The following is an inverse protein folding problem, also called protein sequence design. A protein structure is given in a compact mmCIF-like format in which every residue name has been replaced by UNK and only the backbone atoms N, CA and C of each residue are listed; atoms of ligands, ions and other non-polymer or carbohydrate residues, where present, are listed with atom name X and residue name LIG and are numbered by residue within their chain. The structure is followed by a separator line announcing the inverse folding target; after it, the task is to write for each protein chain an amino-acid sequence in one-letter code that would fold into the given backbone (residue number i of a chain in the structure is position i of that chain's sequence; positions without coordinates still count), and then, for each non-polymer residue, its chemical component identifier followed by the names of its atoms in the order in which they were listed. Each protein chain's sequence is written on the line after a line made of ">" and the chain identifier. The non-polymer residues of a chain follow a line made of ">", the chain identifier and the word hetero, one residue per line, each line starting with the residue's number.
data_IF_245898502761
#
_entry.id   IF_245898502761
#
_cell.length_a   1.000
_cell.length_b   1.000
_cell.length_c   1.000
_cell.angle_alpha   90.00
_cell.angle_beta   90.00
_cell.angle_gamma   90.00
#
_symmetry.space_group_name_H-M   'P 1'
#
loop_
_entity.id
_entity.type
_entity.pdbx_description
1 polymer ?
#
# COMPACT_ATOMS: atom_id res chain seq x y z
N UNK A 1 8.35 -10.36 -13.85
CA UNK A 1 7.60 -10.68 -12.39
C UNK A 1 7.12 -9.16 -11.97
N UNK A 2 6.19 -9.78 -11.81
CA UNK A 2 4.94 -8.36 -11.57
C UNK A 2 5.05 -8.16 -10.27
N UNK A 3 5.64 -6.40 -9.60
CA UNK A 3 5.67 -5.69 -8.46
C UNK A 3 4.45 -6.16 -7.40
N UNK A 4 4.81 -5.67 -6.54
CA UNK A 4 4.10 -5.64 -5.56
C UNK A 4 3.03 -4.81 -5.56
N UNK A 5 1.48 -5.24 -5.96
CA UNK A 5 0.77 -4.02 -5.40
C UNK A 5 0.33 -3.36 -4.00
N UNK A 6 -1.08 -4.30 -3.52
CA UNK A 6 -1.35 -4.01 -2.02
C UNK A 6 -0.26 -5.15 -1.84
N UNK A 7 0.10 -4.55 -0.50
CA UNK A 7 0.93 -4.61 0.69
C UNK A 7 1.12 -4.40 1.85
N UNK A 8 1.45 -5.38 3.08
CA UNK A 8 1.58 -4.76 4.14
C UNK A 8 3.44 -4.96 4.39
N UNK A 9 3.97 -4.36 4.96
CA UNK A 9 5.51 -4.58 5.55
C UNK A 9 5.49 -4.68 7.34
N UNK A 10 5.81 -5.42 7.99
CA UNK A 10 6.57 -5.11 9.50
C UNK A 10 7.97 -5.46 9.90
N UNK A 11 8.23 -4.31 10.03
CA UNK A 11 9.88 -4.43 10.56
C UNK A 11 10.42 -3.92 11.76
N UNK A 12 10.88 -4.04 12.63
CA UNK A 12 11.68 -3.32 14.12
C UNK A 12 12.79 -2.79 13.55
N UNK A 13 12.84 -1.77 13.99
CA UNK A 13 14.28 -0.49 13.50
C UNK A 13 14.84 -0.66 14.79
N UNK A 14 16.47 -0.55 14.63
CA UNK A 14 17.49 -0.79 15.95
C UNK A 14 17.96 0.71 15.40
N UNK A 15 18.58 1.49 16.65
CA UNK A 15 19.01 3.05 16.53
C UNK A 15 18.66 3.99 15.57
N UNK A 16 17.50 4.56 15.61
CA UNK A 16 16.39 5.22 15.00
C UNK A 16 17.47 6.56 14.54
N UNK A 17 17.93 7.01 13.14
CA UNK A 17 18.32 7.98 13.27
C UNK A 17 17.83 8.55 11.81
N UNK A 18 18.65 7.63 10.41
CA UNK A 18 18.55 8.01 9.46
C UNK A 18 18.46 6.71 8.37
N UNK A 19 17.44 6.30 8.17
CA UNK A 19 17.30 5.32 7.22
C UNK A 19 15.94 5.23 6.49
N UNK A 20 15.32 3.94 5.95
CA UNK A 20 14.01 4.40 5.44
C UNK A 20 13.29 2.57 4.77
N UNK A 21 12.49 2.58 4.60
CA UNK A 21 11.71 1.68 3.88
C UNK A 21 11.11 2.08 2.18
N UNK A 22 11.82 1.67 1.40
CA UNK A 22 11.52 1.55 -0.09
C UNK A 22 9.85 0.47 0.30
N UNK A 23 9.43 1.22 -1.19
CA UNK A 23 7.80 0.84 -1.29
C UNK A 23 7.37 1.03 -2.57
N UNK A 24 6.45 0.01 -3.08
CA UNK A 24 7.08 0.00 -4.99
C UNK A 24 8.10 0.59 -5.53
N UNK A 25 9.34 0.41 -4.84
CA UNK A 25 10.46 0.77 -5.25
C UNK A 25 11.11 -0.24 -7.05
N UNK A 26 11.72 0.35 -8.02
CA UNK A 26 12.10 0.49 -8.90
C UNK A 26 13.55 0.24 -9.37
N UNK A 27 14.33 -0.09 -9.83
CA UNK A 27 15.95 0.13 -10.25
C UNK A 27 15.96 0.06 -11.93
N UNK A 28 16.19 1.19 -12.72
CA UNK A 28 15.85 1.19 -14.34
C UNK A 28 16.64 2.07 -14.63
N UNK A 29 17.62 1.50 -15.68
CA UNK A 29 18.84 2.40 -15.91
C UNK A 29 19.87 3.01 -15.10
N UNK A 30 19.86 2.53 -14.27
CA UNK A 30 20.82 2.64 -12.61
C UNK A 30 20.21 3.88 -12.10
N UNK A 31 19.06 4.35 -12.28
CA UNK A 31 18.05 5.13 -11.21
C UNK A 31 17.24 4.33 -10.72
N UNK A 32 16.74 4.72 -9.20
CA UNK A 32 15.61 4.68 -8.37
C UNK A 32 14.48 5.09 -8.37
N UNK A 33 13.58 4.48 -8.79
CA UNK A 33 12.62 5.40 -8.20
C UNK A 33 10.82 4.64 -7.37
N UNK A 34 10.49 5.49 -6.78
CA UNK A 34 9.44 5.08 -5.79
C UNK A 34 9.39 5.62 -4.36
N UNK A 35 8.40 5.06 -3.42
CA UNK A 35 8.36 5.28 -2.58
C UNK A 35 8.79 5.46 -1.11
N UNK A 36 9.62 6.02 -0.25
CA UNK A 36 10.43 6.29 0.75
C UNK A 36 9.97 6.95 2.05
N UNK A 37 9.82 5.70 3.05
CA UNK A 37 9.41 6.03 4.34
C UNK A 37 10.64 6.63 5.15
N UNK A 38 11.03 7.59 5.78
CA UNK A 38 12.26 8.15 6.14
C UNK A 38 11.95 7.88 7.62
N UNK A 39 12.74 6.98 8.09
CA UNK A 39 12.74 7.16 10.05
C UNK A 39 14.02 8.06 10.56
N UNK A 40 13.37 8.78 11.10
CA UNK A 40 14.02 10.18 12.05
C UNK A 40 14.77 10.87 10.94
N UNK A 41 15.49 11.07 10.03
CA UNK A 41 15.69 11.74 9.19
C UNK A 41 16.25 12.77 9.36
N UNK A 42 16.30 14.00 8.73
CA UNK A 42 17.48 15.36 8.76
C UNK A 42 18.75 15.19 9.43
N UNK A 43 19.93 14.17 8.58
CA UNK A 43 21.44 13.78 9.01
C UNK A 43 21.21 13.05 10.29
N UNK A 44 20.22 12.61 10.98
CA UNK A 44 20.25 11.95 12.17
C UNK A 44 19.70 12.63 13.13
N UNK A 45 19.02 13.70 12.89
CA UNK A 45 18.82 14.59 13.94
C UNK A 45 17.17 14.58 14.32
N UNK A 46 16.67 14.22 13.63
CA UNK A 46 15.30 14.27 13.22
C UNK A 46 14.64 13.06 14.21
N UNK A 47 13.07 13.41 14.61
CA UNK A 47 12.56 12.41 15.67
C UNK A 47 11.37 11.68 15.18
N UNK A 48 10.84 11.78 14.35
CA UNK A 48 9.54 11.70 13.32
C UNK A 48 9.54 10.59 12.13
N UNK A 49 9.02 10.29 11.41
CA UNK A 49 8.61 9.90 10.10
C UNK A 49 7.77 10.87 9.17
N UNK A 50 8.77 10.24 7.83
CA UNK A 50 8.20 11.56 7.22
C UNK A 50 8.61 10.55 5.48
N UNK A 51 7.67 10.90 4.20
CA UNK A 51 7.52 10.64 3.05
C UNK A 51 8.43 11.19 2.16
N UNK A 52 8.95 10.44 1.11
CA UNK A 52 9.22 11.03 0.07
C UNK A 52 8.99 10.41 -1.62
N UNK A 53 8.56 10.82 -2.42
CA UNK A 53 8.14 10.28 -4.04
C UNK A 53 9.78 10.26 -4.38
N UNK A 54 10.65 9.68 -5.32
CA UNK A 54 11.65 9.67 -5.88
C UNK A 54 11.41 8.62 -7.44
N UNK A 55 11.81 10.26 -8.12
CA UNK A 55 11.64 9.60 -9.73
C UNK A 55 12.97 9.68 -10.34
N UNK A 56 13.56 8.84 -11.06
CA UNK A 56 14.92 8.15 -11.41
C UNK A 56 15.91 9.24 -10.23
N UNK A 57 16.21 9.53 -9.24
CA UNK A 57 16.77 9.35 -8.14
C UNK A 57 16.65 11.04 -8.13
N UNK A 58 15.74 11.58 -8.77
CA UNK A 58 14.48 12.73 -8.01
C UNK A 58 14.09 12.65 -6.96
N UNK A 59 14.50 13.22 -5.87
CA UNK A 59 13.80 13.10 -4.33
C UNK A 59 12.67 14.45 -4.53
N UNK A 60 11.66 13.91 -4.00
CA UNK A 60 10.62 15.40 -3.76
C UNK A 60 10.95 15.66 -2.44
N UNK A 61 10.35 17.33 -1.81
CA UNK A 61 10.42 17.63 -0.96
C UNK A 61 9.87 16.65 0.50
N UNK A 62 9.52 17.21 1.65
CA UNK A 62 9.64 16.41 2.77
C UNK A 62 7.75 15.98 2.41
N UNK A 63 7.76 15.02 2.62
CA UNK A 63 6.00 14.50 2.77
C UNK A 63 5.67 14.42 4.12
N UNK A 64 4.23 14.80 4.06
CA UNK A 64 3.37 14.11 5.40
C UNK A 64 3.91 14.02 6.76
N UNK A 65 5.04 14.85 7.06
CA UNK A 65 5.39 14.09 8.73
C UNK A 65 4.68 14.09 9.77
N UNK A 66 5.11 13.49 10.13
CA UNK A 66 4.08 12.92 12.02
C UNK A 66 4.80 13.58 13.09
N UNK A 67 5.52 14.38 13.23
CA UNK A 67 6.42 15.10 14.12
C UNK A 67 7.14 14.20 14.60
N UNK A 68 7.02 14.53 16.06
CA UNK A 68 8.46 13.76 16.84
C UNK A 68 7.33 12.38 17.78
N UNK A 69 7.85 11.36 17.20
CA UNK A 69 7.23 9.74 17.87
C UNK A 69 8.50 9.45 18.64
N UNK A 70 9.68 9.81 18.25
CA UNK A 70 10.59 8.93 18.56
C UNK A 70 12.19 9.87 19.33
N UNK A 71 13.12 9.23 20.23
CA UNK A 71 14.49 9.87 20.31
C UNK A 71 15.17 9.37 19.88
N UNK A 72 16.34 10.11 19.44
CA UNK A 72 17.32 9.75 18.36
C UNK A 72 17.95 8.60 19.38
N UNK A 73 18.48 7.70 18.53
CA UNK A 73 18.84 6.14 19.15
C UNK A 73 18.19 5.44 19.63
N UNK A 74 16.84 5.38 19.16
CA UNK A 74 15.44 4.76 20.18
C UNK A 74 16.04 3.49 19.13
N UNK A 75 16.16 1.82 19.86
CA UNK A 75 15.83 0.78 19.28
C UNK A 75 14.62 -0.20 19.51
N UNK A 76 14.05 -1.02 19.00
CA UNK A 76 12.93 -1.50 18.92
C UNK A 76 11.75 -1.20 19.21
N UNK A 77 11.60 0.25 18.08
CA UNK A 77 10.32 0.77 17.74
C UNK A 77 9.68 -0.28 16.82
N UNK A 78 8.65 -1.21 16.62
CA UNK A 78 8.14 -1.49 15.46
C UNK A 78 7.34 -0.61 14.43
N UNK A 79 7.87 -0.79 12.97
CA UNK A 79 6.99 -0.23 12.03
C UNK A 79 5.62 -0.96 11.49
N UNK A 80 4.65 -0.82 11.33
CA UNK A 80 3.70 -2.01 10.17
C UNK A 80 2.97 -0.77 9.08
N UNK A 81 3.81 -0.81 7.78
CA UNK A 81 3.88 -0.16 7.00
C UNK A 81 2.38 -0.96 5.93
N UNK A 82 1.45 -0.32 5.83
CA UNK A 82 0.28 -0.43 4.37
C UNK A 82 0.05 0.15 3.58
N UNK A 83 0.42 -0.48 2.51
CA UNK A 83 0.33 -0.25 1.19
C UNK A 83 -1.35 -0.94 0.24
N UNK A 84 -2.08 0.01 0.28
CA UNK A 84 -3.03 -0.11 -0.40
C UNK A 84 -3.82 0.73 -1.26
N UNK A 85 -4.12 0.75 -2.45
CA UNK A 85 -4.43 1.39 -4.12
C UNK A 85 -3.46 2.43 -4.10
N UNK A 86 -4.02 3.94 -3.58
CA UNK A 86 -3.09 5.12 -4.03
C UNK A 86 -2.30 5.41 -2.90
N UNK A 87 -3.12 4.62 -1.08
CA UNK A 87 -2.33 5.16 -0.01
C UNK A 87 -1.53 3.69 0.72
N UNK A 88 -0.55 4.94 1.28
CA UNK A 88 0.60 4.72 1.88
C UNK A 88 0.50 4.93 3.62
N UNK A 89 0.23 3.89 4.36
CA UNK A 89 -0.03 4.19 5.97
C UNK A 89 1.35 3.58 6.69
N UNK A 90 1.85 4.21 7.78
CA UNK A 90 2.46 3.48 8.81
C UNK A 90 2.03 3.53 10.33
N UNK A 91 2.18 2.38 10.98
CA UNK A 91 1.67 2.39 11.92
C UNK A 91 2.98 2.07 13.19
N UNK A 92 2.78 2.59 14.49
CA UNK A 92 4.34 2.46 15.14
C UNK A 92 3.53 1.93 16.41
N UNK A 93 4.23 0.81 16.96
CA UNK A 93 3.96 -0.18 18.02
C UNK A 93 2.84 -0.73 18.00
N UNK A 94 2.15 -1.15 16.95
CA UNK A 94 0.29 -1.93 16.90
C UNK A 94 -0.50 -0.89 17.41
N UNK A 95 -0.16 0.35 17.11
CA UNK A 95 -1.23 1.22 17.37
C UNK A 95 -2.08 1.26 15.85
N UNK A 96 -3.52 1.33 16.31
CA UNK A 96 -4.60 1.23 15.18
C UNK A 96 -4.62 2.45 14.05
N UNK A 97 -3.91 3.68 14.73
CA UNK A 97 -4.14 4.91 13.97
C UNK A 97 -3.21 5.22 12.86
N UNK A 98 -2.66 5.28 11.89
CA UNK A 98 -1.44 5.58 11.68
C UNK A 98 -0.85 6.86 11.97
N UNK A 99 0.97 6.93 12.41
CA UNK A 99 1.52 8.08 12.70
C UNK A 99 1.72 9.23 11.14
N UNK A 100 1.63 8.40 10.74
CA UNK A 100 0.95 9.20 8.91
C UNK A 100 0.83 8.62 7.97
N UNK A 101 0.27 9.22 6.55
CA UNK A 101 -0.18 8.98 6.07
C UNK A 101 0.19 9.62 4.78
N UNK A 102 0.63 8.69 3.26
CA UNK A 102 0.60 9.43 1.91
C UNK A 102 -0.25 8.70 0.67
N UNK A 103 -0.71 9.88 0.18
CA UNK A 103 -1.80 9.39 -0.88
C UNK A 103 -1.04 9.93 -2.49
N UNK A 104 -0.75 8.59 -2.96
CA UNK A 104 -0.31 9.04 -4.60
C UNK A 104 -0.21 7.91 -5.04
N UNK A 105 -0.76 8.31 -6.22
CA UNK A 105 -1.06 7.16 -7.97
C UNK A 105 0.31 7.02 -9.03
N UNK A 106 1.37 7.49 -8.10
CA UNK A 106 2.63 7.69 -9.06
C UNK A 106 3.47 5.91 -9.54
N UNK A 107 2.93 5.24 -8.43
CA UNK A 107 3.82 4.25 -8.67
C UNK A 107 2.91 3.25 -8.28
N UNK A 108 1.88 2.16 -9.25
CA UNK A 108 1.02 0.96 -9.57
C UNK A 108 1.83 -0.19 -9.04
N UNK A 109 2.77 -0.50 -8.84
CA UNK A 109 3.85 -1.50 -8.55
C UNK A 109 5.01 -1.62 -8.10
N UNK A 110 5.39 -2.22 -7.56
CA UNK A 110 7.15 -2.54 -7.60
C UNK A 110 7.57 -3.38 -6.52
N UNK A 111 8.83 -2.66 -6.09
CA UNK A 111 9.68 -4.23 -4.92
C UNK A 111 9.30 -3.35 -3.39
N UNK A 112 9.52 -3.94 -2.22
CA UNK A 112 9.80 -3.05 -1.41
C UNK A 112 11.42 -3.49 -0.99
N UNK A 113 12.04 -2.54 -0.18
CA UNK A 113 13.68 -2.86 0.44
C UNK A 113 13.97 -1.95 1.84
N UNK A 114 14.84 -1.78 2.27
CA UNK A 114 15.46 -1.34 3.23
C UNK A 114 17.12 -0.28 2.79
N UNK A 115 16.75 1.00 3.34
CA UNK A 115 18.06 2.11 3.47
C UNK A 115 18.46 2.87 4.31
N UNK A 116 19.59 1.89 4.84
CA UNK A 116 20.07 2.64 5.96
C UNK A 116 21.35 3.86 5.21
N UNK A 117 20.91 5.37 5.79
CA UNK A 117 21.73 6.62 5.29
C UNK A 117 22.91 6.69 6.50
N UNK A 118 22.86 5.87 7.75
CA UNK A 118 23.68 5.94 9.01
C UNK A 118 24.07 4.78 9.54
N UNK A 119 24.04 4.34 10.86
CA UNK A 119 23.95 3.20 11.60
C UNK A 119 23.12 2.47 12.31
N UNK A 120 21.35 2.88 11.44
CA UNK A 120 20.76 2.13 12.09
C UNK A 120 20.28 0.44 11.17
N UNK A 121 19.79 -0.10 11.91
CA UNK A 121 19.48 -1.42 11.52
C UNK A 121 18.18 -1.96 11.53
N UNK A 122 17.48 -3.34 10.86
CA UNK A 122 16.77 -3.33 11.05
C UNK A 122 16.70 -5.16 10.86
N UNK A 123 15.63 -5.55 12.22
CA UNK A 123 14.89 -6.90 12.49
C UNK A 123 13.50 -7.27 11.70
N UNK A 124 13.57 -8.44 11.50
CA UNK A 124 12.09 -8.87 11.90
C UNK A 124 11.66 -8.44 10.50
N UNK A 125 11.64 -8.51 9.28
CA UNK A 125 11.23 -7.79 8.01
C UNK A 125 10.18 -8.99 7.41
N UNK A 126 9.13 -8.50 7.63
CA UNK A 126 8.07 -9.27 6.70
C UNK A 126 7.48 -8.41 5.74
N UNK A 127 7.20 -9.16 4.73
CA UNK A 127 6.34 -8.47 3.68
C UNK A 127 5.42 -9.56 3.42
N UNK A 128 3.92 -9.04 3.51
CA UNK A 128 3.04 -9.78 2.96
C UNK A 128 2.06 -9.03 2.12
N UNK A 129 1.62 -10.16 1.27
CA UNK A 129 0.55 -9.31 -0.22
C UNK A 129 -0.61 -9.66 0.50
N UNK A 130 -1.31 -8.63 0.11
CA UNK A 130 -2.85 -8.07 0.70
C UNK A 130 -3.73 -8.84 -0.40
N UNK A 131 -4.31 -9.98 -0.03
CA UNK A 131 -5.63 -10.23 -1.09
C UNK A 131 -6.49 -9.14 -2.37
N UNK A 132 -6.65 -8.77 -3.27
CA UNK A 132 -7.26 -7.91 -3.76
C UNK A 132 -8.86 -8.33 -3.22
N UNK A 133 -9.60 -7.57 -2.85
CA UNK A 133 -10.93 -7.82 -2.35
C UNK A 133 -11.87 -8.39 -3.35
N UNK A 134 -12.73 -10.17 -3.26
CA UNK A 134 -13.21 -10.51 -3.88
C UNK A 134 -14.18 -9.66 -4.55
N UNK A 135 -14.63 -8.67 -4.70
CA UNK A 135 -15.86 -8.14 -4.94
C UNK A 135 -16.00 -8.17 -7.02
N UNK A 136 -15.22 -8.34 -7.39
CA UNK A 136 -14.69 -8.61 -8.85
C UNK A 136 -15.63 -9.92 -9.30
N UNK A 137 -15.21 -11.24 -8.15
CA UNK A 137 -15.47 -12.11 -8.35
C UNK A 137 -17.32 -12.20 -8.08
N UNK A 138 -17.49 -11.56 -7.07
CA UNK A 138 -18.82 -11.21 -7.01
C UNK A 138 -19.72 -10.93 -8.17
N UNK A 139 -19.09 -9.52 -8.49
CA UNK A 139 -19.19 -9.12 -9.32
C UNK A 139 -19.61 -9.82 -10.77
N UNK A 140 -18.76 -10.55 -11.27
CA UNK A 140 -18.15 -11.20 -12.26
C UNK A 140 -19.62 -12.79 -12.38
N UNK A 141 -19.59 -13.10 -11.13
CA UNK A 141 -20.78 -14.20 -10.95
C UNK A 141 -22.38 -12.83 -10.80
N UNK A 142 -22.70 -12.37 -10.78
CA UNK A 142 -23.63 -11.32 -10.45
C UNK A 142 -24.33 -11.21 -12.04
N UNK A 143 -23.26 -10.50 -12.92
CA UNK A 143 -23.35 -10.55 -14.45
C UNK A 143 -24.02 -11.29 -15.20
N UNK A 144 -22.76 -12.43 -14.51
CA UNK A 144 -23.71 -13.99 -15.18
C UNK A 144 -24.65 -14.72 -15.05
N UNK A 145 -25.29 -14.79 -13.48
CA UNK A 145 -26.21 -15.28 -13.33
C UNK A 145 -27.57 -14.40 -14.11
N UNK A 146 -27.31 -12.97 -14.17
CA UNK A 146 -28.52 -11.86 -15.14
C UNK A 146 -28.55 -12.88 -16.05
N UNK A 147 -27.29 -12.66 -17.08
CA UNK A 147 -27.13 -12.99 -18.36
C UNK A 147 -28.10 -14.44 -18.81
N UNK A 148 -28.04 -15.16 -17.58
CA UNK A 148 -28.90 -16.58 -17.79
C UNK A 148 -30.41 -16.26 -17.72
N UNK A 149 -30.66 -15.68 -16.73
CA UNK A 149 -32.00 -15.23 -16.60
C UNK A 149 -33.16 -14.72 -17.40
N UNK A 150 -32.23 -14.08 -18.21
CA UNK A 150 -32.78 -13.45 -19.39
C UNK A 150 -33.28 -14.21 -20.80
N UNK A 151 -32.14 -15.37 -20.84
CA UNK A 151 -32.67 -16.13 -21.61
C UNK A 151 -33.96 -17.57 -21.63
N UNK A 152 -34.06 -17.44 -19.94
CA UNK A 152 -35.33 -18.18 -19.99
C UNK A 152 -37.01 -18.00 -19.97
N UNK A 153 -36.45 -16.50 -20.37
CA UNK A 153 -38.00 -15.80 -20.62
C UNK A 153 -38.68 -16.71 -21.93
N UNK A 154 -39.26 -17.44 -22.21
CA UNK A 154 -40.37 -17.20 -23.19
C UNK A 154 -41.89 -16.84 -22.66
N UNK A 155 -42.03 -16.07 -23.73
CA UNK A 155 -43.59 -15.53 -23.16
C UNK A 155 -44.39 -16.78 -23.91
N UNK A 156 -45.41 -17.22 -22.55
CA UNK A 156 -46.41 -18.07 -23.43
C UNK A 156 -47.24 -16.96 -23.93
N UNK A 157 -48.02 -17.22 -25.10
CA UNK A 157 -48.90 -16.73 -26.53
C UNK A 157 -50.13 -17.04 -25.35
N UNK A 158 -50.89 -16.10 -24.55
CA UNK A 158 -52.10 -16.42 -24.14
C UNK A 158 -52.97 -16.56 -25.64
N UNK A 159 -53.32 -17.67 -25.80
CA UNK A 159 -54.80 -17.96 -26.65
C UNK A 159 -55.72 -17.68 -25.67
N UNK A 160 -56.43 -16.58 -25.78
CA UNK A 160 -57.70 -15.97 -25.37
C UNK A 160 -58.68 -16.63 -26.26
N UNK A 161 -59.38 -17.51 -25.83
CA UNK A 161 -60.58 -18.33 -26.33
C UNK A 161 -61.94 -16.97 -26.52
N UNK A 162 -62.48 -17.00 -27.87
CA UNK A 162 -63.33 -16.08 -27.44
C UNK A 162 -64.73 -17.07 -27.29
N UNK A 163 -65.70 -16.50 -25.91
CA UNK A 163 -66.68 -17.29 -25.32
C UNK A 163 -67.86 -16.60 -26.52
N UNK A 164 -68.55 -16.88 -27.10
CA UNK A 164 -69.90 -16.93 -27.77
C UNK A 164 -70.89 -17.59 -27.61
N UNK A 165 -71.94 -17.30 -26.83
CA UNK A 165 -73.47 -17.56 -26.21
C UNK A 165 -73.47 -18.71 -25.93
#
# INVERSE_FOLDING_TARGET
>A
MDGLTDFTVDVDVNDIKDGGIWLRSSFAGGQASGVVLITGGSGGSGTGLYWHTVHNDSVSEILSPSGSLFTSGVSDPNLRITVIGDTYSVYVDGSPTAATTLTTSDFAAGRAGLYDFSIQTFDNFEINAVPEPATIAVLGLGALAAFRRRRAYKPQNLRIKPEFE
#
